data_IF_572536940531
#
_entry.id   IF_572536940531
#
_cell.length_a   1.000
_cell.length_b   1.000
_cell.length_c   1.000
_cell.angle_alpha   90.00
_cell.angle_beta   90.00
_cell.angle_gamma   90.00
#
_symmetry.space_group_name_H-M   'P 1'
#
loop_
_entity.id
_entity.type
_entity.pdbx_description
1 polymer ?
#
# COMPACT_ATOMS: atom_id res chain seq x y z
N UNK A 1 22.98 -26.13 1.73
CA UNK A 1 21.50 -26.25 0.88
C UNK A 1 20.36 -25.44 2.03
N UNK A 2 20.16 -24.20 1.11
CA UNK A 2 19.69 -22.97 1.69
C UNK A 2 17.83 -23.43 1.54
N UNK A 3 17.04 -23.41 2.38
CA UNK A 3 16.04 -23.28 2.37
C UNK A 3 15.20 -22.32 1.81
N UNK A 4 14.72 -22.60 0.00
CA UNK A 4 14.03 -20.92 -0.70
C UNK A 4 12.62 -21.28 0.19
N UNK A 5 12.18 -20.19 0.82
CA UNK A 5 11.02 -19.86 1.26
C UNK A 5 9.55 -19.39 -0.21
N UNK A 6 9.11 -20.18 -0.62
CA UNK A 6 8.10 -19.77 -1.50
C UNK A 6 7.00 -19.14 -0.60
N UNK A 7 6.90 -17.98 -0.49
CA UNK A 7 5.25 -17.52 0.23
C UNK A 7 4.17 -17.38 -0.60
N UNK A 8 3.32 -17.86 -0.52
CA UNK A 8 1.56 -18.02 -0.74
C UNK A 8 1.04 -17.22 -0.12
N UNK A 9 0.80 -16.12 -0.37
CA UNK A 9 -0.71 -15.15 -0.22
C UNK A 9 -1.69 -15.82 -0.45
N UNK A 10 -1.99 -16.74 0.66
CA UNK A 10 -3.39 -16.95 0.77
C UNK A 10 -3.47 -16.70 2.38
N UNK A 11 -4.67 -15.93 2.73
CA UNK A 11 -5.02 -15.39 3.76
C UNK A 11 -5.37 -16.45 4.90
N UNK A 12 -4.60 -17.07 5.71
CA UNK A 12 -5.22 -17.90 6.78
C UNK A 12 -5.12 -17.55 7.86
N UNK A 13 -5.71 -17.37 9.29
CA UNK A 13 -5.47 -16.91 10.54
C UNK A 13 -4.97 -18.51 10.87
N UNK A 14 -3.90 -18.17 11.72
CA UNK A 14 -3.88 -19.38 13.37
C UNK A 14 -2.99 -18.85 14.44
N UNK A 15 -3.59 -18.93 15.57
CA UNK A 15 -3.71 -18.43 16.91
C UNK A 15 -2.16 -19.52 17.63
N UNK A 16 -1.19 -18.54 18.32
CA UNK A 16 -0.76 -18.70 18.78
C UNK A 16 -0.89 -17.99 20.55
N UNK A 17 -1.76 -18.52 21.62
CA UNK A 17 -1.72 -18.23 22.57
C UNK A 17 -0.39 -18.07 23.75
N UNK A 18 0.36 -17.21 24.51
CA UNK A 18 0.32 -17.27 25.52
C UNK A 18 1.27 -15.83 25.57
N UNK A 19 0.96 -15.32 26.64
CA UNK A 19 2.00 -14.48 27.46
C UNK A 19 0.95 -12.71 26.97
N UNK A 20 -0.04 -12.76 27.89
CA UNK A 20 -1.25 -11.90 28.00
C UNK A 20 -1.64 -11.53 29.55
N UNK A 21 -1.15 -11.42 30.68
CA UNK A 21 -1.70 -11.29 31.75
C UNK A 21 -1.55 -9.57 32.29
N UNK A 22 -0.29 -9.19 31.93
CA UNK A 22 -0.24 -7.75 32.49
C UNK A 22 -0.33 -6.46 31.66
N UNK A 23 -0.50 -6.68 30.59
CA UNK A 23 -0.94 -5.83 29.33
C UNK A 23 -2.48 -5.33 29.28
N UNK A 24 -3.31 -6.58 29.74
CA UNK A 24 -4.93 -5.97 29.57
C UNK A 24 -5.18 -5.21 31.31
N UNK A 25 -4.72 -5.11 32.02
CA UNK A 25 -5.14 -4.01 32.99
C UNK A 25 -4.99 -2.41 32.85
N UNK A 26 -3.84 -1.95 32.10
CA UNK A 26 -3.55 -1.38 31.52
C UNK A 26 -4.03 -0.58 30.68
N UNK A 27 -4.79 -1.83 29.40
CA UNK A 27 -5.90 -1.41 28.30
C UNK A 27 -7.03 -0.76 28.69
N UNK A 28 -7.81 -1.95 29.39
CA UNK A 28 -8.98 -1.42 30.33
C UNK A 28 -9.02 -0.23 30.77
N UNK A 29 -8.07 0.08 31.55
CA UNK A 29 -8.12 1.57 32.29
C UNK A 29 -7.99 2.94 31.18
N UNK A 30 -7.28 2.64 30.04
CA UNK A 30 -7.43 3.48 29.36
C UNK A 30 -8.86 3.32 28.20
N UNK A 31 -9.22 2.38 27.88
CA UNK A 31 -10.63 2.65 27.75
C UNK A 31 -12.29 2.52 28.65
N UNK A 32 -11.99 2.85 30.01
CA UNK A 32 -12.56 2.95 30.80
C UNK A 32 -12.92 4.76 30.41
N UNK A 33 -12.08 5.38 30.06
CA UNK A 33 -12.00 7.15 29.94
C UNK A 33 -12.99 7.32 28.60
N UNK A 34 -13.12 6.87 28.11
CA UNK A 34 -13.12 7.39 26.65
C UNK A 34 -15.02 7.38 26.26
N UNK A 35 -15.62 7.04 27.20
CA UNK A 35 -17.17 6.62 27.07
C UNK A 35 -17.66 7.85 27.53
N UNK A 36 -17.18 8.91 27.61
CA UNK A 36 -17.93 10.24 27.67
C UNK A 36 -17.50 11.44 27.09
N UNK A 37 -18.62 11.36 25.84
CA UNK A 37 -18.83 12.81 25.14
C UNK A 37 -18.34 12.40 23.66
N UNK A 38 -18.34 11.28 22.88
CA UNK A 38 -18.23 11.30 21.17
C UNK A 38 -19.09 11.25 20.11
N UNK A 39 -19.92 12.45 20.57
CA UNK A 39 -20.96 13.41 19.52
C UNK A 39 -20.66 14.15 18.64
N UNK A 40 -19.46 14.65 18.60
CA UNK A 40 -19.35 15.62 17.36
C UNK A 40 -17.62 16.29 17.76
N UNK A 41 -16.66 15.45 17.49
CA UNK A 41 -15.30 15.90 17.33
C UNK A 41 -14.26 16.01 16.32
N UNK A 42 -14.82 15.31 15.22
CA UNK A 42 -14.14 15.12 13.58
C UNK A 42 -15.00 15.60 12.76
N UNK A 43 -14.36 16.55 12.23
CA UNK A 43 -14.63 16.59 10.72
C UNK A 43 -14.54 15.12 9.54
N UNK A 44 -13.83 14.45 9.71
CA UNK A 44 -13.84 13.60 8.94
C UNK A 44 -13.02 12.32 9.59
N UNK A 45 -13.73 11.20 9.39
CA UNK A 45 -13.45 10.03 9.34
C UNK A 45 -13.01 9.20 8.34
N UNK A 46 -11.55 8.81 8.95
CA UNK A 46 -11.25 7.80 7.73
C UNK A 46 -11.34 6.07 7.83
N UNK A 47 -11.62 5.06 7.10
CA UNK A 47 -11.44 3.57 7.45
C UNK A 47 -10.27 3.02 6.84
N UNK A 48 -9.50 2.77 7.69
CA UNK A 48 -8.34 2.03 6.89
C UNK A 48 -7.11 3.26 6.70
N UNK A 49 -5.76 2.93 7.17
CA UNK A 49 -4.68 3.70 7.98
C UNK A 49 -3.77 2.82 6.87
N UNK A 50 -4.01 2.17 5.74
CA UNK A 50 -3.04 2.24 4.46
C UNK A 50 -2.14 3.47 3.98
N UNK A 51 -1.81 3.32 2.58
CA UNK A 51 -0.98 4.37 2.21
C UNK A 51 -1.92 5.71 1.48
N UNK A 52 -3.02 5.49 1.72
CA UNK A 52 -4.39 6.22 0.97
C UNK A 52 -5.18 6.86 2.27
N UNK A 53 -4.79 6.11 2.93
CA UNK A 53 -5.51 6.51 4.18
C UNK A 53 -4.89 7.62 5.04
N UNK A 54 -3.40 6.96 5.56
CA UNK A 54 -2.46 7.50 5.91
C UNK A 54 -2.10 9.12 5.62
N UNK A 55 -1.74 9.05 4.26
CA UNK A 55 -1.64 10.38 3.36
C UNK A 55 -2.72 11.32 3.64
N UNK A 56 -4.02 11.18 3.22
CA UNK A 56 -4.63 11.59 3.40
C UNK A 56 -5.44 12.53 4.62
N UNK A 57 -5.57 11.71 6.14
CA UNK A 57 -4.86 11.63 7.29
C UNK A 57 -4.06 12.93 7.32
N UNK A 58 -2.88 13.04 7.46
CA UNK A 58 -1.88 13.73 7.19
C UNK A 58 -1.94 15.29 6.62
N UNK A 59 -2.92 15.27 5.52
CA UNK A 59 -3.20 16.06 4.44
C UNK A 59 -4.23 16.82 5.39
N UNK A 60 -5.23 16.06 5.26
CA UNK A 60 -6.88 16.92 6.06
C UNK A 60 -5.84 17.89 7.44
N UNK A 61 -5.26 17.14 7.79
CA UNK A 61 -4.49 17.54 9.62
C UNK A 61 -3.98 18.97 9.21
N UNK A 62 -3.42 19.27 8.54
CA UNK A 62 -2.64 20.24 8.20
C UNK A 62 -3.10 21.05 7.63
N UNK A 63 -4.17 20.73 6.73
CA UNK A 63 -5.01 21.77 6.65
C UNK A 63 -6.24 21.92 7.56
N UNK A 64 -6.10 21.99 8.91
CA UNK A 64 -6.60 22.52 10.34
C UNK A 64 -7.93 21.34 10.30
N UNK A 65 -7.70 20.18 9.71
CA UNK A 65 -9.22 19.50 10.03
C UNK A 65 -8.73 18.58 10.79
N UNK A 66 -10.08 18.12 12.12
CA UNK A 66 -10.16 17.28 13.36
C UNK A 66 -10.36 15.44 12.26
N UNK A 67 -9.25 14.42 12.30
CA UNK A 67 -9.91 13.43 11.80
C UNK A 67 -9.61 12.43 12.32
N UNK A 68 -9.99 11.39 12.41
CA UNK A 68 -9.98 10.04 12.94
C UNK A 68 -9.70 8.98 12.12
N UNK A 69 -9.05 8.06 12.60
CA UNK A 69 -8.63 7.15 11.27
C UNK A 69 -8.69 5.83 12.44
N UNK A 70 -9.30 5.23 11.90
CA UNK A 70 -10.01 3.62 12.04
C UNK A 70 -9.25 2.67 11.65
N UNK A 71 -8.46 1.99 12.00
CA UNK A 71 -7.27 0.56 10.83
C UNK A 71 -7.34 -0.49 11.73
N UNK A 72 -7.76 -1.96 11.33
CA UNK A 72 -8.09 -2.87 11.99
C UNK A 72 -7.01 -3.28 12.79
N UNK A 73 -5.48 -3.38 11.98
CA UNK A 73 -4.45 -3.64 12.45
C UNK A 73 -3.53 -2.67 12.38
N UNK A 74 -2.94 -2.13 13.54
CA UNK A 74 -2.04 -0.92 13.45
C UNK A 74 -0.63 -1.90 12.89
N UNK A 75 -0.16 -2.84 12.96
CA UNK A 75 1.28 -3.73 12.99
C UNK A 75 2.01 -3.21 11.49
N UNK A 76 2.74 -4.17 11.52
CA UNK A 76 3.30 -3.29 10.26
C UNK A 76 3.44 -4.82 9.47
N UNK A 77 2.27 -4.57 7.53
CA UNK A 77 1.97 -5.59 7.12
C UNK A 77 2.86 -6.07 6.42
N UNK A 78 2.86 -7.85 6.77
CA UNK A 78 3.74 -8.29 5.80
C UNK A 78 2.74 -8.64 4.48
N UNK A 79 3.50 -7.56 3.29
CA UNK A 79 2.34 -7.64 2.42
C UNK A 79 3.61 -7.78 0.79
N UNK A 80 3.19 -8.36 -0.37
CA UNK A 80 3.96 -8.50 -1.39
C UNK A 80 3.24 -7.73 -2.32
N UNK A 81 3.32 -6.28 -1.88
CA UNK A 81 2.21 -5.68 -3.31
C UNK A 81 2.86 -4.16 -2.94
N UNK A 82 2.44 -3.65 -4.01
CA UNK A 82 3.23 -1.78 -4.11
C UNK A 82 4.65 -1.67 -3.53
N UNK A 83 5.57 -2.32 -3.46
CA UNK A 83 6.96 -2.34 -3.65
C UNK A 83 7.93 -1.19 -4.37
N UNK A 84 7.49 -1.10 -5.10
CA UNK A 84 7.81 -0.07 -6.08
C UNK A 84 7.04 1.09 -6.69
N UNK A 85 7.34 2.13 -6.10
CA UNK A 85 7.05 3.30 -6.08
C UNK A 85 7.67 3.97 -7.59
N UNK A 86 6.46 4.36 -8.34
CA UNK A 86 7.09 5.27 -9.37
C UNK A 86 7.38 6.62 -9.12
N UNK A 87 8.15 7.59 -9.95
CA UNK A 87 8.28 8.68 -10.22
C UNK A 87 7.02 9.75 -10.04
N UNK A 88 5.71 9.21 -10.45
CA UNK A 88 4.58 10.33 -9.95
C UNK A 88 4.19 10.07 -8.50
N UNK A 89 4.63 8.59 -8.22
CA UNK A 89 4.09 8.63 -6.80
C UNK A 89 5.14 9.05 -5.80
N UNK A 90 6.20 9.12 -5.99
CA UNK A 90 7.24 9.91 -5.29
C UNK A 90 6.81 11.35 -5.93
N UNK A 91 6.83 12.04 -6.50
CA UNK A 91 6.11 13.01 -7.03
C UNK A 91 5.29 13.42 -5.98
N UNK A 92 4.17 12.58 -5.81
CA UNK A 92 2.93 12.88 -5.11
C UNK A 92 3.04 13.12 -3.63
N UNK A 93 4.02 12.19 -3.04
CA UNK A 93 4.53 12.29 -2.12
C UNK A 93 5.16 14.12 -1.52
N UNK A 94 6.12 14.40 -1.94
CA UNK A 94 6.35 15.51 -2.59
C UNK A 94 5.52 16.87 -2.11
N UNK A 95 4.33 16.73 -3.36
CA UNK A 95 3.73 17.39 -3.32
C UNK A 95 3.01 17.49 -1.88
N UNK A 96 2.54 16.40 -0.93
CA UNK A 96 1.46 16.20 0.53
C UNK A 96 2.81 16.70 1.28
N UNK A 97 4.31 16.73 1.16
CA UNK A 97 5.09 17.06 2.38
C UNK A 97 5.09 15.87 3.00
N UNK A 98 5.28 14.43 2.20
CA UNK A 98 5.47 13.08 3.00
C UNK A 98 6.42 12.47 1.84
N UNK A 99 7.39 13.06 1.37
CA UNK A 99 8.60 12.49 0.97
C UNK A 99 9.42 11.82 2.05
N UNK A 100 9.15 12.27 2.98
CA UNK A 100 10.66 12.63 4.16
C UNK A 100 9.85 10.20 4.45
N UNK A 101 8.81 10.00 4.45
CA UNK A 101 8.53 8.81 4.48
C UNK A 101 9.14 7.55 4.11
N UNK A 102 9.82 8.33 2.90
CA UNK A 102 10.91 7.45 2.01
C UNK A 102 12.49 7.05 2.80
N UNK A 103 12.26 8.26 3.79
CA UNK A 103 13.98 7.84 4.71
C UNK A 103 13.95 7.06 5.71
N UNK A 104 14.58 6.34 5.74
CA UNK A 104 15.32 5.34 6.73
C UNK A 104 14.56 4.06 6.47
N UNK A 105 13.95 3.73 5.45
CA UNK A 105 13.04 2.65 5.13
C UNK A 105 13.89 1.78 4.99
N UNK A 106 15.17 1.99 4.14
CA UNK A 106 16.08 1.25 3.13
C UNK A 106 15.40 1.16 1.84
N UNK A 107 15.25 2.28 1.63
CA UNK A 107 14.29 2.39 0.16
C UNK A 107 15.20 2.57 -1.26
N UNK A 108 15.65 2.15 -2.16
CA UNK A 108 16.17 1.73 -3.36
C UNK A 108 15.59 2.81 -4.32
N UNK A 109 16.60 3.73 -5.14
CA UNK A 109 16.18 4.33 -6.04
C UNK A 109 16.00 3.81 -7.54
N UNK A 110 14.89 4.02 -8.04
CA UNK A 110 14.32 3.22 -9.45
C UNK A 110 14.81 4.40 -10.79
N UNK A 111 16.01 4.24 -11.66
CA UNK A 111 16.41 5.20 -12.09
C UNK A 111 15.19 4.76 -13.51
N UNK A 112 14.78 3.28 -13.72
CA UNK A 112 14.15 3.64 -15.51
C UNK A 112 13.74 1.38 -15.13
N UNK A 113 13.60 1.31 -16.53
CA UNK A 113 13.11 -0.36 -16.76
C UNK A 113 14.10 -0.80 -17.74
N UNK A 114 14.30 -2.31 -17.57
CA UNK A 114 15.55 -3.44 -18.56
C UNK A 114 14.14 -4.12 -18.56
N UNK A 115 14.01 -4.33 -20.23
CA UNK A 115 12.66 -4.87 -20.68
C UNK A 115 13.07 -6.24 -21.51
N UNK A 116 13.44 -7.29 -21.06
CA UNK A 116 13.55 -8.47 -21.57
C UNK A 116 12.66 -8.85 -22.26
N UNK A 117 12.82 -9.07 -23.71
CA UNK A 117 12.21 -9.52 -24.49
C UNK A 117 12.62 -11.49 -25.19
N UNK A 118 13.44 -11.50 -24.40
CA UNK A 118 14.39 -12.54 -24.90
C UNK A 118 15.56 -12.68 -23.76
N UNK A 119 16.37 -13.46 -23.63
CA UNK A 119 17.57 -13.85 -22.95
C UNK A 119 18.62 -12.95 -23.42
N UNK A 120 18.94 -12.01 -24.72
CA UNK A 120 19.63 -11.47 -25.70
C UNK A 120 19.27 -10.36 -26.59
N UNK A 121 17.57 -10.13 -25.95
CA UNK A 121 17.58 -9.32 -26.66
C UNK A 121 16.31 -8.10 -25.34
N UNK A 122 16.96 -7.41 -25.22
CA UNK A 122 16.51 -6.15 -24.21
C UNK A 122 16.87 -4.50 -24.74
N UNK A 123 15.63 -3.73 -24.11
CA UNK A 123 15.51 -2.55 -24.68
C UNK A 123 15.59 -2.21 -22.83
N UNK A 124 16.23 -1.11 -22.72
CA UNK A 124 16.71 -0.25 -21.31
C UNK A 124 15.77 1.48 -21.35
N UNK A 125 15.01 1.71 -20.85
CA UNK A 125 14.15 2.76 -20.58
C UNK A 125 14.54 3.63 -19.58
N UNK A 126 14.77 4.75 -19.47
CA UNK A 126 15.42 5.53 -18.57
C UNK A 126 14.14 6.77 -18.17
N UNK A 127 14.09 6.57 -17.11
CA UNK A 127 12.88 7.63 -17.09
C UNK A 127 13.58 8.89 -17.33
N UNK A 128 12.37 10.21 -17.64
CA UNK A 128 12.74 11.48 -18.34
C UNK A 128 13.57 11.95 -17.30
N UNK A 129 14.85 13.01 -18.25
CA UNK A 129 15.13 14.06 -17.27
C UNK A 129 13.79 15.05 -16.80
N UNK A 130 13.98 15.78 -15.45
CA UNK A 130 13.25 16.48 -14.74
C UNK A 130 12.68 17.65 -16.06
N UNK A 131 13.84 18.91 -16.72
CA UNK A 131 13.99 19.65 -17.77
C UNK A 131 13.06 19.05 -18.82
N UNK A 132 12.51 17.91 -19.24
CA UNK A 132 12.22 17.14 -20.13
C UNK A 132 10.64 17.29 -20.19
N UNK A 133 9.86 17.60 -18.89
CA UNK A 133 8.32 17.29 -19.14
C UNK A 133 7.77 18.54 -19.35
N UNK A 134 6.55 18.49 -19.59
CA UNK A 134 5.75 19.39 -19.92
C UNK A 134 5.24 20.17 -18.48
N UNK A 135 5.28 21.06 -18.49
CA UNK A 135 4.97 22.13 -16.96
C UNK A 135 3.20 22.30 -16.85
N UNK A 136 2.93 20.61 -17.71
CA UNK A 136 1.27 20.70 -17.36
C UNK A 136 0.80 19.66 -15.89
N UNK A 137 1.92 19.85 -14.83
CA UNK A 137 1.91 19.07 -13.34
C UNK A 137 1.77 19.91 -12.31
N UNK A 138 2.02 21.20 -12.53
CA UNK A 138 2.07 22.51 -11.66
C UNK A 138 3.75 22.60 -11.44
N UNK A 139 3.84 23.61 -10.93
CA UNK A 139 5.58 24.58 -10.72
C UNK A 139 5.80 23.63 -9.33
N UNK A 140 6.54 22.68 -9.48
CA UNK A 140 7.34 22.44 -8.50
C UNK A 140 9.11 23.87 -8.44
N UNK A 141 9.50 24.14 -7.85
CA UNK A 141 10.90 24.25 -7.62
C UNK A 141 11.60 23.67 -8.53
N UNK A 142 12.35 24.27 -9.66
CA UNK A 142 12.98 23.10 -10.46
C UNK A 142 14.57 22.70 -9.50
N UNK A 143 14.05 21.33 -9.63
CA UNK A 143 15.11 20.54 -8.61
C UNK A 143 16.39 20.72 -9.84
N UNK A 144 17.53 20.86 -9.71
CA UNK A 144 18.67 21.82 -10.80
C UNK A 144 18.94 20.36 -11.88
N UNK A 145 19.33 20.74 -12.87
CA UNK A 145 18.97 20.25 -14.24
C UNK A 145 19.65 19.17 -14.09
N UNK A 146 20.46 18.43 -13.47
CA UNK A 146 20.87 16.99 -13.81
C UNK A 146 20.50 16.27 -13.16
N UNK A 147 19.12 16.78 -12.71
CA UNK A 147 17.82 15.35 -11.54
C UNK A 147 16.94 14.41 -12.41
N UNK A 148 17.23 13.18 -12.68
CA UNK A 148 16.34 12.76 -13.30
C UNK A 148 15.00 12.48 -12.32
N UNK A 149 14.31 11.83 -13.00
CA UNK A 149 13.20 11.46 -12.00
C UNK A 149 13.34 10.02 -11.65
N UNK A 150 13.00 9.82 -10.26
CA UNK A 150 13.66 8.46 -9.61
C UNK A 150 12.11 7.78 -9.05
N UNK A 151 11.76 6.57 -9.15
CA UNK A 151 10.84 5.61 -8.43
C UNK A 151 11.81 5.48 -6.80
N UNK A 152 11.27 4.67 -6.06
CA UNK A 152 11.62 4.48 -4.88
C UNK A 152 11.20 3.19 -4.87
N UNK A 153 11.40 1.62 -4.38
CA UNK A 153 11.44 0.84 -4.26
C UNK A 153 12.08 -0.06 -2.61
N UNK A 154 10.92 -0.26 -2.35
CA UNK A 154 11.32 -0.62 -1.07
C UNK A 154 10.37 -1.90 -0.43
N UNK A 155 11.11 -2.14 0.92
CA UNK A 155 9.44 -3.57 1.48
C UNK A 155 8.61 -2.29 2.02
N UNK A 156 7.20 -3.08 1.69
CA UNK A 156 5.78 -2.56 1.70
C UNK A 156 5.50 -2.05 3.31
N UNK A 157 5.32 -2.91 3.99
CA UNK A 157 5.32 -2.70 5.71
C UNK A 157 6.13 -1.70 6.08
N UNK A 158 7.69 -1.64 5.64
CA UNK A 158 8.30 -0.33 6.41
C UNK A 158 7.34 1.52 5.69
N UNK A 159 7.38 0.96 4.50
CA UNK A 159 6.73 2.82 3.97
C UNK A 159 5.61 2.60 4.80
N UNK A 160 4.23 1.83 4.74
CA UNK A 160 3.39 2.11 5.63
C UNK A 160 3.59 2.89 7.00
N UNK A 161 4.31 1.75 7.34
CA UNK A 161 4.91 2.44 9.04
C UNK A 161 5.52 3.63 9.29
N UNK A 162 5.91 4.03 8.10
CA UNK A 162 6.85 5.48 7.87
C UNK A 162 5.30 6.52 7.37
N UNK A 163 4.82 6.28 6.82
CA UNK A 163 3.66 7.03 6.84
C UNK A 163 2.37 7.19 7.74
N UNK A 164 2.26 6.06 8.85
CA UNK A 164 1.15 5.84 9.56
C UNK A 164 2.24 6.66 10.46
N UNK A 165 3.03 6.74 10.93
CA UNK A 165 3.96 7.40 11.96
C UNK A 165 3.77 8.87 11.42
N UNK A 166 4.12 9.35 10.45
CA UNK A 166 4.06 10.88 10.25
C UNK A 166 2.65 11.39 10.36
N UNK A 167 1.57 11.12 9.74
CA UNK A 167 0.25 10.25 10.42
C UNK A 167 -0.34 10.71 11.57
N UNK A 168 0.48 9.97 12.63
CA UNK A 168 0.17 9.76 13.90
C UNK A 168 0.94 11.12 14.86
N UNK A 169 1.46 11.60 14.14
CA UNK A 169 2.98 12.70 14.64
C UNK A 169 1.35 14.10 14.58
N UNK A 170 0.39 14.11 13.22
CA UNK A 170 -0.45 15.21 13.82
C UNK A 170 -1.24 15.29 14.95
N UNK A 171 -1.03 16.60 14.96
CA UNK A 171 -1.94 16.78 16.57
C UNK A 171 -3.71 16.63 17.05
N UNK A 172 -3.95 16.75 15.49
CA UNK A 172 -5.76 16.87 15.15
C UNK A 172 -6.17 15.72 14.36
N UNK A 173 -4.81 14.88 14.50
CA UNK A 173 -5.39 13.33 14.37
C UNK A 173 -5.28 12.11 15.25
N UNK A 174 -6.58 11.39 15.25
CA UNK A 174 -7.17 10.41 16.07
C UNK A 174 -6.70 9.40 15.69
N UNK A 175 -6.36 8.11 15.85
CA UNK A 175 -6.32 6.91 15.14
C UNK A 175 -6.03 5.93 16.35
N UNK A 176 -7.67 5.04 16.09
CA UNK A 176 -8.54 3.94 16.60
C UNK A 176 -8.22 2.57 16.11
N UNK A 177 -7.75 2.07 16.81
CA UNK A 177 -7.23 0.41 16.50
C UNK A 177 -8.42 -0.67 16.62
N UNK A 178 -9.81 -0.72 14.70
CA UNK A 178 -10.95 -1.01 15.51
C UNK A 178 -10.71 -1.88 13.65
N UNK A 179 -12.01 -2.71 13.79
CA UNK A 179 -12.59 -2.87 12.76
C UNK A 179 -13.57 -2.44 12.10
N UNK A 180 -14.00 -1.24 11.51
CA UNK A 180 -15.06 -0.88 10.66
C UNK A 180 -15.92 -2.00 9.99
N UNK A 181 -17.21 -2.72 10.60
CA UNK A 181 -18.32 -3.35 10.24
C UNK A 181 -19.09 -2.67 9.27
N UNK A 182 -19.81 -1.06 9.70
CA UNK A 182 -20.85 -0.72 8.94
C UNK A 182 -20.69 0.82 8.57
N UNK A 183 -21.41 1.06 7.79
CA UNK A 183 -21.64 2.87 7.89
C UNK A 183 -22.69 3.03 8.91
N UNK A 184 -22.97 4.17 9.39
CA UNK A 184 -24.06 4.56 9.92
C UNK A 184 -25.13 5.52 9.26
N UNK A 185 -26.14 5.41 9.20
CA UNK A 185 -26.65 6.19 8.20
C UNK A 185 -28.04 6.82 9.39
N UNK A 186 -27.82 8.52 8.07
CA UNK A 186 -29.33 9.47 8.95
C UNK A 186 -30.41 8.78 8.55
N UNK A 187 -31.32 8.13 9.64
CA UNK A 187 -32.68 8.08 9.07
C UNK A 187 -33.62 8.94 8.43
N UNK A 188 -33.28 10.06 8.35
CA UNK A 188 -34.32 11.10 7.38
C UNK A 188 -34.04 10.83 5.88
N UNK A 189 -32.74 11.11 5.47
CA UNK A 189 -32.30 11.45 4.38
C UNK A 189 -31.07 9.91 3.78
N UNK A 190 -31.12 9.33 4.39
CA UNK A 190 -30.00 7.90 4.26
C UNK A 190 -28.92 8.39 3.91
N UNK A 191 -28.44 9.95 4.53
CA UNK A 191 -26.68 10.16 4.32
C UNK A 191 -26.06 9.40 5.45
N UNK A 192 -24.85 8.80 4.68
CA UNK A 192 -23.58 8.46 6.18
C UNK A 192 -22.86 10.16 6.64
N UNK A 193 -23.32 9.72 8.99
CA UNK A 193 -23.59 10.13 9.27
C UNK A 193 -22.03 9.67 10.39
N UNK A 194 -21.16 8.43 9.75
CA UNK A 194 -20.50 8.18 10.57
C UNK A 194 -20.28 6.12 10.26
N UNK A 195 -19.33 5.94 11.65
CA UNK A 195 -18.91 4.20 11.15
C UNK A 195 -19.34 3.55 12.66
N UNK A 196 -19.23 2.62 12.14
CA UNK A 196 -19.70 1.10 13.21
C UNK A 196 -18.42 0.04 13.75
N UNK A 197 -18.12 0.44 14.51
CA UNK A 197 -16.70 -0.74 14.68
C UNK A 197 -17.51 -2.23 15.19
N UNK A 198 -16.55 -3.46 15.18
CA UNK A 198 -16.82 -4.49 15.46
C UNK A 198 -17.04 -4.71 17.04
N UNK A 199 -16.90 -4.06 17.75
CA UNK A 199 -17.04 -3.45 18.96
C UNK A 199 -17.85 -2.71 19.55
N UNK A 200 -18.95 -2.40 18.23
CA UNK A 200 -20.62 -1.88 18.30
C UNK A 200 -19.97 -0.36 18.65
N UNK A 201 -18.91 0.28 18.75
CA UNK A 201 -18.64 1.75 19.37
C UNK A 201 -18.74 2.44 17.53
N UNK A 202 -19.94 3.92 17.54
CA UNK A 202 -20.19 4.56 16.85
C UNK A 202 -19.29 5.77 16.90
N UNK A 203 -18.56 5.76 16.08
CA UNK A 203 -18.54 7.72 15.56
C UNK A 203 -19.03 8.02 14.45
N UNK A 204 -18.94 9.30 14.69
CA UNK A 204 -19.86 10.35 13.92
C UNK A 204 -18.95 11.67 13.14
N UNK A 205 -18.88 11.80 11.95
CA UNK A 205 -18.59 12.90 11.31
C UNK A 205 -19.25 13.37 10.01
N UNK A 206 -19.13 14.41 9.52
CA UNK A 206 -19.99 15.28 8.55
C UNK A 206 -19.70 14.19 7.10
N UNK A 207 -18.41 13.73 7.31
CA UNK A 207 -17.56 13.14 6.05
C UNK A 207 -17.24 11.61 6.56
N UNK A 208 -16.85 10.64 6.01
CA UNK A 208 -16.28 9.66 6.21
C UNK A 208 -15.83 9.04 4.49
N UNK A 209 -14.62 8.63 5.26
CA UNK A 209 -13.95 7.99 3.91
C UNK A 209 -13.40 6.76 3.78
N UNK A 210 -13.89 5.65 2.42
CA UNK A 210 -13.48 4.14 3.02
C UNK A 210 -12.10 4.30 2.30
N UNK A 211 -11.13 4.09 2.38
CA UNK A 211 -9.69 3.65 2.33
C UNK A 211 -9.17 2.35 2.44
N UNK A 212 -9.81 1.32 2.91
CA UNK A 212 -9.68 -0.16 3.74
C UNK A 212 -9.25 -0.98 2.33
N UNK A 213 -8.83 -0.48 1.10
CA UNK A 213 -8.10 -1.62 0.01
C UNK A 213 -8.57 -2.09 -0.38
N UNK A 214 -7.95 -2.90 -1.22
CA UNK A 214 -8.48 -4.12 -2.23
C UNK A 214 -9.20 -4.89 -1.53
N UNK A 215 -9.49 -5.35 -0.39
CA UNK A 215 -10.28 -6.21 0.21
C UNK A 215 -11.37 -5.89 0.88
N UNK A 216 -12.00 -4.71 0.55
CA UNK A 216 -12.76 -3.54 1.12
C UNK A 216 -14.02 -4.44 0.83
N UNK A 217 -14.92 -4.99 1.96
CA UNK A 217 -16.02 -5.28 2.22
C UNK A 217 -17.41 -3.98 1.36
N UNK A 218 -17.41 -3.05 1.74
CA UNK A 218 -18.25 -1.84 1.31
C UNK A 218 -18.22 -1.59 -0.18
N UNK A 219 -17.28 -2.09 -0.86
CA UNK A 219 -17.12 -1.78 -2.05
C UNK A 219 -18.26 -2.63 -2.63
N UNK A 220 -18.50 -3.69 -2.05
CA UNK A 220 -19.88 -5.05 -2.65
C UNK A 220 -21.03 -4.18 -2.12
N UNK A 221 -20.96 -3.42 -1.29
CA UNK A 221 -22.03 -2.69 -0.98
C UNK A 221 -22.79 -1.47 -1.83
N UNK A 222 -21.56 -0.76 -1.80
CA UNK A 222 -21.17 0.91 -2.17
C UNK A 222 -20.97 0.91 -3.35
N UNK A 223 -20.05 -0.19 -4.20
CA UNK A 223 -19.68 -0.29 -5.70
C UNK A 223 -20.15 -0.44 -6.82
N UNK A 224 -21.65 -0.44 -6.82
CA UNK A 224 -22.85 -0.44 -7.54
C UNK A 224 -22.71 -2.06 -8.15
N UNK A 225 -22.68 -1.96 -9.61
CA UNK A 225 -22.77 -3.24 -10.50
C UNK A 225 -21.13 -3.46 -10.80
N UNK A 226 -20.20 -2.43 -10.44
CA UNK A 226 -18.74 -3.48 -10.51
C UNK A 226 -18.68 -4.36 -9.80
N UNK A 227 -18.24 -5.46 -10.71
CA UNK A 227 -17.56 -6.92 -9.91
C UNK A 227 -16.08 -6.90 -10.36
N UNK A 228 -15.07 -6.88 -9.69
CA UNK A 228 -13.84 -7.52 -10.01
C UNK A 228 -13.74 -8.52 -10.65
N UNK A 229 -12.98 -8.87 -11.26
CA UNK A 229 -12.84 -10.39 -11.98
C UNK A 229 -10.93 -10.68 -11.56
N UNK A 230 -10.94 -11.80 -11.03
CA UNK A 230 -9.59 -12.34 -11.06
C UNK A 230 -9.01 -13.20 -12.31
N UNK A 231 -8.11 -12.46 -13.16
CA UNK A 231 -7.69 -12.10 -14.54
C UNK A 231 -5.87 -13.59 -14.28
N UNK A 232 -5.43 -13.40 -12.83
CA UNK A 232 -3.86 -13.65 -12.90
C UNK A 232 -3.67 -13.17 -11.42
N UNK A 233 -2.45 -13.89 -10.87
CA UNK A 233 -2.19 -13.96 -10.12
C UNK A 233 -0.85 -13.64 -9.96
N UNK A 234 -0.06 -12.91 -8.97
CA UNK A 234 1.63 -12.77 -8.96
C UNK A 234 2.09 -13.72 -7.73
N UNK A 235 3.14 -14.24 -8.00
CA UNK A 235 4.08 -15.32 -6.73
C UNK A 235 4.91 -13.98 -6.84
N UNK A 236 5.01 -13.93 -5.57
CA UNK A 236 6.39 -13.27 -5.16
C UNK A 236 7.30 -14.22 -4.34
N UNK A 237 8.73 -13.77 -4.56
CA UNK A 237 9.95 -14.52 -4.55
C UNK A 237 10.89 -13.69 -4.13
N UNK A 238 11.48 -13.79 -2.69
CA UNK A 238 12.75 -13.13 -2.23
C UNK A 238 14.16 -13.84 -2.71
N UNK A 239 14.82 -12.76 -3.42
CA UNK A 239 16.08 -13.18 -3.73
C UNK A 239 16.93 -12.29 -3.18
N UNK A 240 18.26 -12.99 -3.59
CA UNK A 240 19.71 -12.31 -2.46
C UNK A 240 19.57 -10.90 -3.45
N UNK A 241 20.48 -9.73 -2.36
CA UNK A 241 20.10 -8.42 -2.95
C UNK A 241 20.85 -8.36 -4.69
N UNK A 242 21.91 -9.00 -4.90
CA UNK A 242 23.04 -8.99 -6.24
C UNK A 242 22.34 -9.97 -7.24
N UNK A 243 20.89 -10.06 -7.75
CA UNK A 243 20.22 -10.29 -8.62
C UNK A 243 19.63 -9.72 -9.81
N UNK A 244 19.60 -8.35 -9.18
CA UNK A 244 19.01 -7.69 -10.46
C UNK A 244 20.63 -7.49 -11.49
N UNK A 245 20.42 -7.05 -12.29
CA UNK A 245 21.02 -7.48 -13.73
C UNK A 245 21.55 -5.84 -13.71
N UNK A 246 21.22 -4.72 -13.92
CA UNK A 246 21.05 -3.58 -14.00
C UNK A 246 20.47 -2.95 -12.48
N UNK A 247 21.71 -2.11 -11.61
CA UNK A 247 21.19 -2.04 -10.78
C UNK A 247 20.27 -0.86 -10.66
N UNK A 248 19.38 -0.09 -10.01
CA UNK A 248 18.28 0.55 -10.03
C UNK A 248 18.08 0.76 -10.89
N UNK A 249 17.55 -0.27 -11.66
CA UNK A 249 16.01 -0.55 -13.04
C UNK A 249 15.48 -1.92 -12.45
N UNK A 250 14.22 -1.71 -12.48
CA UNK A 250 13.19 -2.82 -12.69
C UNK A 250 13.43 -3.56 -13.74
N UNK A 251 13.50 -4.79 -13.51
CA UNK A 251 13.21 -5.65 -14.72
C UNK A 251 12.22 -6.15 -15.25
N UNK A 252 11.75 -6.33 -16.72
CA UNK A 252 10.33 -6.78 -16.99
C UNK A 252 11.07 -7.77 -18.15
N UNK A 253 10.34 -8.84 -17.59
CA UNK A 253 10.73 -10.16 -18.18
C UNK A 253 9.41 -10.93 -19.44
N UNK A 254 9.41 -10.19 -20.70
CA UNK A 254 8.30 -10.49 -21.36
C UNK A 254 8.51 -12.07 -21.99
N UNK A 255 9.99 -12.44 -22.17
CA UNK A 255 9.83 -14.05 -22.18
C UNK A 255 8.59 -14.57 -23.50
N UNK A 256 8.90 -14.24 -24.97
CA UNK A 256 7.74 -14.07 -25.69
C UNK A 256 8.14 -15.37 -26.46
N UNK A 257 9.34 -16.11 -26.26
CA UNK A 257 9.53 -17.16 -26.41
C UNK A 257 9.02 -18.71 -26.33
N UNK A 258 8.69 -18.30 -24.77
CA UNK A 258 7.86 -19.13 -24.06
C UNK A 258 6.97 -19.45 -23.82
N UNK A 259 6.25 -17.95 -24.24
CA UNK A 259 4.93 -18.29 -24.47
C UNK A 259 4.40 -19.02 -25.81
N UNK A 260 5.31 -19.01 -27.01
CA UNK A 260 5.02 -19.86 -28.14
C UNK A 260 4.69 -21.51 -27.69
N UNK A 261 5.68 -21.92 -26.60
CA UNK A 261 6.38 -23.27 -26.30
C UNK A 261 5.08 -24.39 -25.48
N UNK A 262 4.60 -23.16 -24.91
CA UNK A 262 2.88 -23.50 -24.26
C UNK A 262 1.91 -23.82 -24.59
N UNK A 263 1.24 -25.25 -24.11
CA UNK A 263 0.05 -26.06 -24.38
C UNK A 263 -0.73 -24.57 -25.48
N UNK A 264 -1.81 -24.88 -26.55
CA UNK A 264 -2.68 -24.62 -26.98
C UNK A 264 -3.42 -23.90 -25.45
N UNK A 265 -4.02 -22.50 -25.18
CA UNK A 265 -5.24 -22.02 -24.06
C UNK A 265 -3.97 -21.67 -22.34
N UNK A 266 -2.51 -22.22 -22.59
CA UNK A 266 -1.77 -21.99 -21.67
C UNK A 266 -0.97 -20.09 -22.27
N UNK A 267 -1.02 -19.34 -20.83
CA UNK A 267 0.22 -18.47 -21.71
C UNK A 267 0.94 -18.56 -20.20
N UNK A 268 1.77 -17.82 -20.50
CA UNK A 268 2.99 -17.33 -19.56
C UNK A 268 3.15 -15.80 -19.91
N UNK A 269 2.68 -15.45 -18.39
CA UNK A 269 3.07 -14.20 -17.88
C UNK A 269 4.21 -12.91 -17.64
N UNK A 270 4.15 -12.23 -17.66
CA UNK A 270 5.56 -11.14 -17.46
C UNK A 270 6.14 -11.64 -16.05
N UNK A 271 7.06 -11.60 -15.74
CA UNK A 271 7.78 -11.54 -14.53
C UNK A 271 8.69 -10.14 -14.24
N UNK A 272 8.68 -9.59 -12.69
CA UNK A 272 9.28 -8.46 -12.50
C UNK A 272 10.28 -8.74 -11.86
N UNK A 273 11.68 -7.99 -11.68
CA UNK A 273 12.62 -8.67 -10.70
C UNK A 273 13.05 -6.87 -10.28
N UNK A 274 13.19 -6.49 -8.85
CA UNK A 274 13.67 -5.50 -8.66
C UNK A 274 14.47 -5.46 -7.05
N UNK A 275 15.15 -4.41 -6.82
CA UNK A 275 15.62 -5.10 -5.30
C UNK A 275 14.92 -4.01 -5.16
N UNK A 276 14.50 -4.67 -3.64
CA UNK A 276 13.61 -3.51 -2.83
C UNK A 276 13.95 -3.29 -1.14
N UNK A 277 15.69 -3.46 -1.26
CA UNK A 277 15.86 -3.00 0.05
C UNK A 277 17.66 -3.38 -0.40
N UNK A 278 18.72 -3.05 0.67
CA UNK A 278 20.07 -2.89 0.55
C UNK A 278 20.55 -4.58 0.55
N UNK A 279 19.57 -5.41 0.92
CA UNK A 279 19.33 -7.00 1.73
C UNK A 279 18.84 -7.81 0.61
N UNK A 280 17.88 -7.34 0.10
CA UNK A 280 16.49 -8.34 -1.01
C UNK A 280 16.41 -7.56 -2.15
N UNK A 281 16.10 -8.57 -3.49
CA UNK A 281 15.41 -8.74 -4.40
C UNK A 281 14.02 -9.25 -4.77
N UNK A 282 12.74 -8.72 -4.83
CA UNK A 282 12.08 -8.83 -5.16
C UNK A 282 11.80 -9.78 -7.17
N UNK A 283 11.07 -11.03 -7.02
CA UNK A 283 10.58 -11.64 -8.13
C UNK A 283 9.42 -11.63 -8.16
N UNK A 284 8.85 -11.22 -8.76
CA UNK A 284 7.28 -11.14 -9.13
C UNK A 284 7.12 -11.98 -10.35
N UNK A 285 6.05 -13.19 -10.36
CA UNK A 285 5.61 -14.27 -11.65
C UNK A 285 4.68 -13.64 -11.60
N UNK A 286 3.93 -13.46 -13.10
CA UNK A 286 2.44 -13.20 -13.33
C UNK A 286 2.46 -14.34 -13.81
N UNK A 287 0.84 -15.68 -13.11
CA UNK A 287 0.14 -16.77 -13.17
C UNK A 287 -1.03 -16.75 -13.75
N UNK A 288 -1.35 -16.05 -15.03
CA UNK A 288 -2.71 -16.19 -15.56
C UNK A 288 -3.61 -17.39 -15.31
N UNK A 289 -4.36 -17.23 -15.10
CA UNK A 289 -6.20 -17.77 -14.55
C UNK A 289 -6.63 -17.61 -13.27
N UNK A 290 -7.64 -17.91 -13.55
CA UNK A 290 -8.47 -17.57 -11.67
C UNK A 290 -8.44 -18.36 -10.75
N UNK A 291 -7.51 -19.71 -11.32
CA UNK A 291 -7.13 -20.67 -9.82
C UNK A 291 -5.82 -20.65 -9.58
N UNK A 292 -5.14 -20.49 -8.70
CA UNK A 292 -3.35 -20.53 -8.41
C UNK A 292 -3.43 -21.83 -8.69
N UNK A 293 -2.39 -22.38 -9.18
CA UNK A 293 -1.86 -24.06 -9.79
C UNK A 293 -1.37 -24.71 -8.48
N UNK A 294 -1.89 -25.49 -8.22
CA UNK A 294 -1.47 -26.57 -6.95
C UNK A 294 -0.25 -26.64 -7.15
N UNK A 295 0.49 -26.54 -6.19
CA UNK A 295 1.79 -26.97 -6.27
C UNK A 295 2.20 -28.90 -5.88
#
# INVERSE_FOLDING_TARGET
>A
MTHDQIMLVQGATTTSNSMVHEDAQARESAHANNHADNRSGYDVILVGAGIAGSALATSLARAGRRVLVLERDMSEPDRIVGELLQPGGVRALQLLGLEDALDGIDAVPAEGYDIFLSPREHVKIQYPHMAELPTRYGRSEPLGPDMHYAGRSFHHGRFIMALRSRMQAQPNVSVVEAAVTSLVHDLRDRRVVGVRTATSDVYHAPVTIVADGIFSKFRKEYGGAYKPEIRSHFVGIELPPDSVLTPKHGHVILNQKAAKRVAPGKSVGPALVYQIGSDATRLLVDVPGPVLPSV
#
